data_IF_836942297496
#
_entry.id   IF_836942297496
#
_cell.length_a   1.000
_cell.length_b   1.000
_cell.length_c   1.000
_cell.angle_alpha   90.00
_cell.angle_beta   90.00
_cell.angle_gamma   90.00
#
_symmetry.space_group_name_H-M   'P 1'
#
loop_
_entity.id
_entity.type
_entity.pdbx_description
1 polymer ?
#
# COMPACT_ATOMS: atom_id res chain seq x y z
N UNK A 1 28.31 17.16 27.18
CA UNK A 1 28.01 16.09 27.88
C UNK A 1 26.83 15.55 27.82
N UNK A 2 27.05 14.24 26.71
CA UNK A 2 25.53 13.84 26.29
C UNK A 2 25.50 12.48 27.57
N UNK A 3 24.65 12.67 28.58
CA UNK A 3 24.91 12.01 29.45
C UNK A 3 23.40 10.56 28.33
N UNK A 4 24.21 9.89 28.34
CA UNK A 4 23.32 8.87 28.07
C UNK A 4 22.95 7.90 29.21
N UNK A 5 21.89 7.90 29.65
CA UNK A 5 20.93 6.60 30.09
C UNK A 5 20.80 5.58 30.03
N UNK A 6 21.10 4.86 31.49
CA UNK A 6 20.94 3.44 30.93
C UNK A 6 19.20 3.05 30.62
N UNK A 7 19.02 2.84 29.24
CA UNK A 7 17.54 2.31 28.87
C UNK A 7 16.96 0.97 29.77
N UNK A 8 16.16 1.29 30.58
CA UNK A 8 15.52 0.04 31.44
C UNK A 8 15.26 -0.61 30.48
N UNK A 9 15.42 -2.24 31.06
CA UNK A 9 15.04 -3.04 30.04
C UNK A 9 13.65 -3.32 29.56
N UNK A 10 12.69 -3.02 30.11
CA UNK A 10 11.25 -2.85 29.44
C UNK A 10 11.23 -1.90 27.98
N UNK A 11 11.34 -0.79 28.55
CA UNK A 11 11.49 0.74 27.23
C UNK A 11 12.96 0.19 26.26
N UNK A 12 13.15 -0.96 26.28
CA UNK A 12 14.01 -1.32 25.24
C UNK A 12 13.37 -2.30 24.40
N UNK A 13 12.53 -2.92 25.19
CA UNK A 13 12.17 -3.90 24.35
C UNK A 13 10.39 -3.43 23.97
N UNK A 14 10.07 -2.35 24.53
CA UNK A 14 8.89 -1.90 23.88
C UNK A 14 9.33 -1.00 22.74
N UNK A 15 10.51 -0.39 22.43
CA UNK A 15 11.31 0.24 21.77
C UNK A 15 11.12 -0.77 20.50
N UNK A 16 12.21 -2.14 20.62
CA UNK A 16 11.90 -3.14 19.87
C UNK A 16 10.60 -3.61 18.80
N UNK A 17 9.70 -4.06 19.69
CA UNK A 17 8.22 -4.37 19.39
C UNK A 17 7.71 -3.23 18.76
N UNK A 18 7.83 -2.27 19.19
CA UNK A 18 7.50 -0.57 18.16
C UNK A 18 8.17 -0.44 16.99
N UNK A 19 8.98 -0.88 16.53
CA UNK A 19 10.04 -0.57 15.58
C UNK A 19 9.51 -1.78 14.52
N UNK A 20 9.91 -2.87 15.13
CA UNK A 20 9.14 -4.45 14.84
C UNK A 20 7.70 -3.73 13.68
N UNK A 21 6.65 -3.46 14.39
CA UNK A 21 5.54 -3.05 14.29
C UNK A 21 5.59 -2.00 13.05
N UNK A 22 6.55 -0.98 13.32
CA UNK A 22 7.01 -0.31 12.29
C UNK A 22 6.89 -0.37 10.96
N UNK A 23 7.86 -1.35 10.69
CA UNK A 23 8.09 -2.08 9.46
C UNK A 23 7.18 -2.87 9.07
N UNK A 24 6.45 -3.83 9.64
CA UNK A 24 5.41 -4.78 9.52
C UNK A 24 4.50 -4.03 8.63
N UNK A 25 4.03 -2.68 9.76
CA UNK A 25 2.64 -1.80 8.84
C UNK A 25 3.10 -1.02 7.47
N UNK A 26 4.53 -0.17 7.86
CA UNK A 26 5.55 0.26 6.48
C UNK A 26 5.18 -1.30 5.43
N UNK A 27 5.54 -2.17 5.20
CA UNK A 27 5.66 -3.44 4.54
C UNK A 27 4.42 -3.07 3.77
N UNK A 28 2.95 -3.96 4.75
CA UNK A 28 1.89 -3.22 4.09
C UNK A 28 1.14 -2.77 3.72
N UNK A 29 1.36 -1.28 4.02
CA UNK A 29 1.30 0.40 3.26
C UNK A 29 1.88 -0.11 1.69
N UNK A 30 3.03 -0.29 1.82
CA UNK A 30 3.41 0.25 0.71
C UNK A 30 3.10 -1.31 -0.37
N UNK A 31 2.93 -2.48 -0.35
CA UNK A 31 1.95 -3.49 -1.08
C UNK A 31 0.60 -2.90 -1.23
N UNK A 32 -0.09 -2.03 -0.14
CA UNK A 32 -1.25 -2.07 -0.74
C UNK A 32 -1.48 -0.60 -1.34
N UNK A 33 0.17 0.37 -1.58
CA UNK A 33 -0.32 1.25 -2.75
C UNK A 33 0.32 0.64 -3.82
N UNK A 34 1.50 -0.39 -4.07
CA UNK A 34 1.40 -1.27 -5.38
C UNK A 34 0.20 -1.73 -5.92
N UNK A 35 -0.69 -2.49 -5.00
CA UNK A 35 -1.86 -2.97 -5.48
C UNK A 35 -2.84 -1.92 -6.21
N UNK A 36 -2.60 -1.05 -5.42
CA UNK A 36 -3.10 0.44 -5.63
C UNK A 36 -3.61 0.74 -7.17
N UNK A 37 -2.26 0.87 -7.31
CA UNK A 37 -1.39 1.14 -8.61
C UNK A 37 -1.74 0.40 -9.87
N UNK A 38 -1.52 -0.41 -9.63
CA UNK A 38 -2.22 -2.05 -10.65
C UNK A 38 -3.47 -1.78 -10.62
N UNK A 39 -4.50 -1.35 -9.57
CA UNK A 39 -6.12 -1.59 -10.18
C UNK A 39 -6.00 -0.43 -10.33
N UNK A 40 -5.59 0.78 -10.39
CA UNK A 40 -5.84 2.22 -11.05
C UNK A 40 -5.49 2.02 -12.62
N UNK A 41 -4.44 1.30 -12.87
CA UNK A 41 -4.29 0.92 -14.47
C UNK A 41 -4.62 0.51 -15.09
N UNK A 42 -5.32 -0.44 -14.37
CA UNK A 42 -7.01 -1.46 -15.13
C UNK A 42 -7.73 -0.77 -15.21
N UNK A 43 -8.25 0.53 -14.41
CA UNK A 43 -9.22 0.62 -14.62
C UNK A 43 -9.38 2.26 -14.85
N UNK A 44 -8.39 2.51 -15.82
CA UNK A 44 -7.67 3.55 -16.23
C UNK A 44 -9.10 4.51 -16.96
N UNK A 45 -9.70 3.76 -18.17
CA UNK A 45 -11.30 4.34 -18.63
C UNK A 45 -12.44 4.97 -17.92
N UNK A 46 -12.07 3.87 -16.82
CA UNK A 46 -13.22 5.31 -15.93
C UNK A 46 -12.86 6.15 -14.39
N UNK A 47 -11.65 6.16 -14.35
CA UNK A 47 -10.71 6.70 -13.32
C UNK A 47 -10.22 8.04 -14.03
N UNK A 48 -10.06 7.96 -15.73
CA UNK A 48 -10.25 9.04 -16.61
C UNK A 48 -11.09 9.63 -16.55
N UNK A 49 -12.21 9.18 -16.58
CA UNK A 49 -13.98 9.94 -16.43
C UNK A 49 -13.81 10.70 -15.18
N UNK A 50 -14.00 9.64 -14.10
CA UNK A 50 -13.74 10.66 -13.12
C UNK A 50 -12.89 11.72 -13.03
N UNK A 51 -11.55 11.73 -13.41
CA UNK A 51 -10.40 12.47 -13.12
C UNK A 51 -10.85 14.07 -14.24
N UNK A 52 -11.80 13.65 -15.13
CA UNK A 52 -11.58 15.04 -16.22
C UNK A 52 -13.32 15.91 -15.76
N UNK A 53 -13.96 14.74 -14.84
CA UNK A 53 -15.00 14.88 -14.30
C UNK A 53 -14.81 16.11 -13.27
N UNK A 54 -14.05 15.55 -12.10
CA UNK A 54 -12.75 16.27 -10.85
C UNK A 54 -12.15 17.53 -11.34
N UNK A 55 -11.66 17.67 -12.17
CA UNK A 55 -11.29 18.91 -13.11
C UNK A 55 -12.22 19.76 -13.05
N UNK A 56 -13.30 19.34 -14.24
CA UNK A 56 -14.13 20.75 -14.79
C UNK A 56 -14.85 20.90 -13.63
N UNK A 57 -15.85 20.34 -12.70
CA UNK A 57 -16.64 20.82 -11.54
C UNK A 57 -15.71 20.93 -10.41
N UNK A 58 -14.14 21.20 -10.26
CA UNK A 58 -13.30 21.38 -9.23
C UNK A 58 -14.03 21.14 -7.39
N UNK A 59 -14.75 22.03 -7.04
CA UNK A 59 -15.31 22.05 -5.44
C UNK A 59 -16.47 20.85 -5.47
N UNK A 60 -17.34 20.81 -6.84
CA UNK A 60 -17.77 20.58 -6.78
C UNK A 60 -18.32 18.90 -7.15
N UNK A 61 -17.31 18.73 -7.40
CA UNK A 61 -16.87 17.07 -7.62
C UNK A 61 -17.71 15.85 -6.41
N UNK A 62 -17.97 16.24 -5.32
CA UNK A 62 -18.50 15.54 -4.36
C UNK A 62 -19.85 15.35 -5.13
N UNK A 63 -20.62 16.23 -5.44
CA UNK A 63 -22.35 16.06 -5.78
C UNK A 63 -22.27 16.23 -7.23
N UNK A 64 -21.16 16.48 -8.24
CA UNK A 64 -21.68 16.23 -9.54
C UNK A 64 -20.67 15.28 -10.28
N UNK A 65 -19.95 14.41 -9.77
CA UNK A 65 -18.78 13.37 -10.05
C UNK A 65 -19.32 11.95 -9.14
N UNK A 66 -20.42 11.93 -8.51
CA UNK A 66 -20.80 10.90 -7.69
C UNK A 66 -20.96 9.92 -8.80
N UNK A 67 -21.61 9.48 -9.34
CA UNK A 67 -21.62 8.41 -10.05
C UNK A 67 -20.24 7.91 -10.92
N UNK A 68 -19.91 8.78 -11.09
CA UNK A 68 -18.48 8.62 -11.99
C UNK A 68 -17.20 8.02 -10.61
N UNK A 69 -17.49 8.43 -9.35
CA UNK A 69 -16.68 8.37 -8.42
C UNK A 69 -17.26 6.55 -8.13
N UNK A 70 -18.60 6.43 -7.57
CA UNK A 70 -19.18 4.96 -7.75
C UNK A 70 -18.73 3.98 -8.64
N UNK A 71 -18.38 4.48 -9.34
CA UNK A 71 -18.07 3.74 -10.93
C UNK A 71 -16.43 3.31 -10.72
N UNK A 72 -15.63 4.06 -10.39
CA UNK A 72 -14.20 4.18 -10.51
C UNK A 72 -13.75 3.21 -8.69
N UNK A 73 -14.77 3.47 -7.72
CA UNK A 73 -14.59 2.57 -6.69
C UNK A 73 -15.22 1.34 -6.94
N UNK A 74 -16.61 1.09 -7.95
CA UNK A 74 -16.48 -0.46 -8.10
C UNK A 74 -15.43 -1.26 -8.52
N UNK A 75 -14.97 -0.30 -9.78
CA UNK A 75 -13.75 -1.07 -10.47
C UNK A 75 -12.49 -1.26 -9.54
N UNK A 76 -12.05 0.06 -8.81
CA UNK A 76 -10.90 -0.40 -7.71
C UNK A 76 -11.14 -1.68 -6.84
N UNK A 77 -12.45 -1.93 -6.45
CA UNK A 77 -12.53 -2.70 -5.59
C UNK A 77 -12.68 -4.21 -5.91
N UNK A 78 -12.57 -4.78 -6.94
CA UNK A 78 -12.30 -5.99 -8.22
C UNK A 78 -10.74 -6.06 -7.70
N UNK A 79 -10.11 -5.04 -7.64
CA UNK A 79 -8.68 -5.94 -7.88
C UNK A 79 -7.98 -5.25 -6.35
N UNK A 80 -8.56 -4.57 -5.48
CA UNK A 80 -8.12 -4.03 -4.03
C UNK A 80 -8.87 -4.57 -3.03
N UNK A 81 -9.60 -5.93 -3.16
CA UNK A 81 -9.99 -6.46 -1.88
C UNK A 81 -9.49 -7.35 -1.61
N UNK A 82 -10.00 -8.01 -0.24
CA UNK A 82 -9.15 -8.52 0.65
C UNK A 82 -8.31 -9.66 0.29
N UNK A 83 -8.50 -10.45 -0.76
CA UNK A 83 -8.58 -11.72 -1.31
C UNK A 83 -7.83 -11.51 -1.98
N UNK A 84 -7.86 -10.71 -3.13
CA UNK A 84 -6.73 -10.07 -4.01
C UNK A 84 -5.49 -9.50 -3.38
N UNK A 85 -5.23 -9.01 -2.35
CA UNK A 85 -4.40 -8.69 -1.47
C UNK A 85 -3.31 -9.74 -0.95
N UNK A 86 -4.23 -10.89 -0.13
CA UNK A 86 -3.82 -11.62 0.55
C UNK A 86 -2.65 -12.89 -0.35
N UNK A 87 -3.42 -12.82 -1.92
CA UNK A 87 -2.61 -13.27 -2.95
C UNK A 87 -1.67 -12.20 -3.45
N UNK A 88 -1.46 -10.95 -3.78
CA UNK A 88 -0.73 -10.34 -3.81
C UNK A 88 0.83 -9.99 -3.27
N UNK A 89 0.24 -10.22 -1.46
CA UNK A 89 1.32 -10.46 -0.13
C UNK A 89 2.16 -11.95 -0.61
N UNK A 90 1.64 -12.76 -1.40
CA UNK A 90 1.89 -13.92 -0.87
C UNK A 90 3.08 -14.45 -2.55
N UNK A 91 2.74 -13.60 -3.29
CA UNK A 91 3.50 -13.36 -4.86
C UNK A 91 4.25 -12.67 -4.17
N UNK A 92 4.31 -11.65 -3.43
CA UNK A 92 5.93 -10.40 -3.52
C UNK A 92 6.49 -11.62 -2.86
N UNK A 93 6.32 -12.33 -1.43
CA UNK A 93 6.97 -13.02 -0.30
C UNK A 93 7.58 -13.99 -1.06
N UNK A 94 7.00 -14.82 -2.26
CA UNK A 94 7.51 -15.73 -2.88
C UNK A 94 8.81 -14.85 -4.14
N UNK A 95 8.56 -13.98 -4.70
CA UNK A 95 9.39 -13.26 -5.59
C UNK A 95 10.77 -12.80 -4.32
N UNK A 96 10.30 -11.90 -3.49
CA UNK A 96 11.84 -11.48 -2.56
C UNK A 96 12.33 -13.04 -2.00
N UNK A 97 11.57 -14.01 -1.59
CA UNK A 97 12.32 -15.27 -1.72
C UNK A 97 13.11 -15.83 -2.60
N UNK A 98 12.80 -15.81 -3.39
CA UNK A 98 13.63 -16.09 -4.90
C UNK A 98 14.79 -15.32 -4.75
N UNK A 99 14.49 -13.78 -5.09
CA UNK A 99 15.84 -12.91 -5.25
C UNK A 99 16.67 -12.92 -4.29
N UNK A 100 16.55 -13.34 -2.85
CA UNK A 100 17.25 -13.51 -1.88
C UNK A 100 18.24 -14.43 -2.30
N UNK A 101 17.62 -15.82 -2.48
CA UNK A 101 18.17 -17.21 -3.48
C UNK A 101 19.24 -17.07 -4.35
N UNK A 102 18.97 -16.01 -5.17
CA UNK A 102 20.21 -15.83 -6.90
C UNK A 102 21.30 -14.89 -6.11
N UNK A 103 20.81 -14.22 -5.26
CA UNK A 103 22.07 -13.23 -4.58
C UNK A 103 22.73 -14.37 -4.20
N UNK A 104 22.22 -14.95 -3.13
CA UNK A 104 23.56 -16.14 -2.24
C UNK A 104 24.41 -16.96 -3.85
N UNK A 105 23.70 -17.28 -4.75
CA UNK A 105 24.44 -18.20 -5.58
C UNK A 105 25.39 -17.85 -7.08
N UNK A 106 26.04 -16.55 -6.10
CA UNK A 106 27.44 -15.97 -7.36
C UNK A 106 28.84 -15.58 -6.28
N UNK A 107 28.98 -16.87 -5.72
CA UNK A 107 30.50 -17.05 -5.25
C UNK A 107 31.29 -18.34 -5.74
#
# INVERSE_FOLDING_TARGET
MTMEQPVDKETAKEHFRSSRLQWSNQAEHRLRQELNDIAIAKCRDVTEKFAQCAKDEGLMVVFRCRELNADMNNCLREYTNNEQFQIYREKREKEMLQSMKSTEGSE
#
